data_IF_166131979358
#
_entry.id   IF_166131979358
#
_cell.length_a   1.000
_cell.length_b   1.000
_cell.length_c   1.000
_cell.angle_alpha   90.00
_cell.angle_beta   90.00
_cell.angle_gamma   90.00
#
_symmetry.space_group_name_H-M   'P 1'
#
loop_
_entity.id
_entity.type
_entity.pdbx_description
1 polymer ?
#
# COMPACT_ATOMS: atom_id res chain seq x y z
N UNK A 1 -17.66 12.99 -23.37
CA UNK A 1 -17.15 12.25 -22.39
C UNK A 1 -16.30 12.97 -21.16
N UNK A 2 -16.93 13.26 -19.94
CA UNK A 2 -16.63 14.75 -18.91
C UNK A 2 -15.45 14.14 -18.13
N UNK A 3 -14.09 14.47 -18.17
CA UNK A 3 -12.83 14.39 -17.55
C UNK A 3 -13.79 14.33 -15.92
N UNK A 4 -13.60 12.75 -15.70
CA UNK A 4 -14.01 12.36 -13.82
C UNK A 4 -12.39 12.24 -13.51
N UNK A 5 -11.39 12.49 -13.99
CA UNK A 5 -9.98 12.01 -13.52
C UNK A 5 -9.83 13.14 -12.59
N UNK A 6 -10.58 13.76 -11.74
CA UNK A 6 -10.59 14.89 -10.60
C UNK A 6 -11.28 14.08 -9.23
N UNK A 7 -11.98 13.18 -8.90
CA UNK A 7 -12.45 12.21 -8.03
C UNK A 7 -11.75 11.41 -7.74
N UNK A 8 -11.06 11.05 -6.68
CA UNK A 8 -10.08 10.35 -5.91
C UNK A 8 -10.81 8.93 -5.46
N UNK A 9 -11.93 9.47 -5.12
CA UNK A 9 -12.98 8.57 -4.50
C UNK A 9 -13.21 7.45 -5.50
N UNK A 10 -13.19 8.04 -7.11
CA UNK A 10 -13.46 7.68 -8.36
C UNK A 10 -12.24 6.79 -8.51
N UNK A 11 -11.02 7.51 -8.45
CA UNK A 11 -9.90 6.90 -8.52
C UNK A 11 -9.74 5.35 -7.98
N UNK A 12 -10.48 5.27 -6.64
CA UNK A 12 -10.12 3.99 -5.74
C UNK A 12 -11.33 3.16 -6.27
N UNK A 13 -12.63 3.84 -6.83
CA UNK A 13 -13.83 2.94 -7.00
C UNK A 13 -13.56 2.02 -8.39
N UNK A 14 -12.62 2.96 -9.47
CA UNK A 14 -12.12 1.97 -10.09
C UNK A 14 -11.40 1.38 -10.29
N UNK A 15 -10.60 0.91 -9.01
CA UNK A 15 -9.77 -0.19 -8.77
C UNK A 15 -10.59 -0.90 -8.06
N UNK A 16 -11.82 -0.62 -7.70
CA UNK A 16 -12.07 -1.65 -6.63
C UNK A 16 -12.81 -2.89 -7.74
N UNK A 17 -12.87 -4.13 -7.39
CA UNK A 17 -13.08 -4.97 -8.67
C UNK A 17 -14.21 -6.16 -7.60
N UNK A 18 -15.62 -5.89 -7.70
CA UNK A 18 -16.67 -6.57 -6.79
C UNK A 18 -16.70 -8.41 -7.35
N UNK A 19 -15.31 -8.50 -7.83
CA UNK A 19 -15.41 -10.19 -8.60
C UNK A 19 -14.46 -10.83 -7.64
N UNK A 20 -15.16 -12.30 -7.79
CA UNK A 20 -14.34 -13.11 -6.67
C UNK A 20 -13.39 -13.70 -7.77
N UNK A 21 -11.92 -13.76 -6.13
CA UNK A 21 -10.69 -14.29 -7.40
C UNK A 21 -11.01 -15.86 -7.65
N UNK A 22 -10.42 -16.12 -9.04
CA UNK A 22 -10.92 -17.28 -9.77
C UNK A 22 -10.02 -17.69 -9.44
N UNK A 23 -10.38 -19.26 -8.49
CA UNK A 23 -9.22 -19.86 -7.52
C UNK A 23 -9.00 -21.11 -8.09
N UNK A 24 -9.59 -21.32 -9.05
CA UNK A 24 -9.38 -22.87 -9.94
C UNK A 24 -8.62 -22.80 -10.93
N UNK A 25 -8.99 -21.45 -11.59
CA UNK A 25 -7.98 -21.20 -12.31
C UNK A 25 -6.11 -20.50 -11.77
N UNK A 26 -6.45 -20.06 -11.14
CA UNK A 26 -4.95 -20.05 -10.64
C UNK A 26 -4.16 -21.04 -9.62
N UNK A 27 -5.00 -22.08 -8.83
CA UNK A 27 -4.49 -23.41 -8.78
C UNK A 27 -4.33 -24.46 -10.33
N UNK A 28 -4.69 -24.27 -11.27
CA UNK A 28 -4.34 -24.97 -12.44
C UNK A 28 -3.25 -24.28 -13.32
N UNK A 29 -3.27 -22.53 -12.99
CA UNK A 29 -1.92 -22.01 -13.52
C UNK A 29 -0.75 -22.47 -12.43
N UNK A 30 -0.66 -22.81 -11.42
CA UNK A 30 0.76 -23.05 -10.36
C UNK A 30 0.98 -24.31 -10.80
N UNK A 31 0.07 -25.47 -10.56
CA UNK A 31 0.27 -26.58 -11.12
C UNK A 31 0.98 -26.83 -12.71
N UNK A 32 0.60 -26.62 -13.52
CA UNK A 32 1.61 -25.93 -15.22
C UNK A 32 2.67 -25.42 -14.59
N UNK A 33 2.86 -24.33 -13.70
CA UNK A 33 4.34 -24.04 -13.67
C UNK A 33 5.21 -25.15 -12.58
N UNK A 34 5.10 -25.79 -11.79
CA UNK A 34 5.26 -26.93 -11.72
C UNK A 34 5.99 -28.00 -12.62
N UNK A 35 5.01 -28.49 -13.37
CA UNK A 35 5.45 -28.86 -14.56
C UNK A 35 6.70 -28.28 -15.45
N UNK A 36 6.03 -26.71 -15.71
CA UNK A 36 6.71 -26.21 -16.66
C UNK A 36 8.70 -26.50 -16.16
N UNK A 37 8.56 -26.10 -14.68
CA UNK A 37 9.91 -25.51 -13.99
C UNK A 37 10.98 -27.80 -13.98
N UNK A 38 9.73 -28.66 -14.36
CA UNK A 38 10.60 -29.89 -14.20
C UNK A 38 10.49 -31.10 -12.98
N UNK A 39 9.42 -30.02 -12.16
CA UNK A 39 8.91 -30.74 -10.70
C UNK A 39 7.35 -31.57 -11.01
N UNK A 40 7.66 -32.79 -10.04
CA UNK A 40 6.06 -33.32 -10.27
C UNK A 40 5.05 -32.63 -8.79
N UNK A 41 4.22 -32.22 -9.60
CA UNK A 41 2.86 -32.25 -8.89
C UNK A 41 2.47 -32.65 -8.02
N UNK A 42 2.71 -34.16 -8.40
CA UNK A 42 2.10 -35.25 -7.44
C UNK A 42 2.60 -35.75 -6.17
N UNK A 43 4.13 -34.86 -6.22
CA UNK A 43 5.24 -35.76 -4.56
C UNK A 43 4.54 -35.02 -3.72
N UNK A 44 4.75 -35.72 -2.57
CA UNK A 44 4.24 -35.41 -1.07
C UNK A 44 4.40 -33.79 -0.86
N UNK A 45 5.24 -33.27 -1.17
CA UNK A 45 5.37 -31.44 -1.06
C UNK A 45 4.65 -30.57 -1.51
N UNK A 46 4.60 -31.09 -3.36
CA UNK A 46 3.74 -30.19 -3.88
C UNK A 46 2.46 -30.34 -3.89
N UNK A 47 1.92 -31.37 -3.48
CA UNK A 47 0.39 -31.92 -3.86
C UNK A 47 -0.82 -30.82 -3.23
N UNK A 48 0.02 -30.00 -2.24
CA UNK A 48 -0.87 -28.88 -1.99
C UNK A 48 -1.08 -27.53 -2.39
N UNK A 49 0.02 -27.39 -2.92
CA UNK A 49 1.16 -26.20 -3.31
C UNK A 49 0.20 -25.23 -4.07
N UNK A 50 -0.68 -25.87 -5.32
CA UNK A 50 -1.62 -25.41 -6.18
C UNK A 50 -2.77 -24.46 -5.07
N UNK A 51 -3.12 -25.43 -3.95
CA UNK A 51 -4.46 -24.75 -3.34
C UNK A 51 -3.61 -23.69 -2.43
N UNK A 52 -2.65 -23.90 -1.79
CA UNK A 52 -1.80 -22.59 -0.77
C UNK A 52 -1.55 -21.68 -1.34
N UNK A 53 -1.26 -21.78 -3.03
CA UNK A 53 -0.58 -20.33 -3.67
C UNK A 53 -1.67 -19.47 -4.02
N UNK A 54 -2.91 -19.98 -4.39
CA UNK A 54 -4.32 -19.50 -4.45
C UNK A 54 -4.68 -19.03 -3.23
N UNK A 55 -4.90 -19.48 -1.92
CA UNK A 55 -5.15 -19.41 -0.84
C UNK A 55 -4.44 -18.35 -0.60
N UNK A 56 -2.87 -17.58 -0.50
CA UNK A 56 -2.12 -17.00 -0.41
C UNK A 56 -2.78 -15.57 -1.35
N UNK A 57 -2.66 -15.83 -2.50
CA UNK A 57 -2.68 -14.67 -3.76
C UNK A 57 -4.38 -14.23 -2.94
N UNK A 58 -5.33 -14.55 -2.65
CA UNK A 58 -6.22 -14.19 -1.81
C UNK A 58 -6.30 -12.91 -0.63
N UNK A 59 -5.62 -13.40 -0.12
CA UNK A 59 -4.73 -12.42 0.92
C UNK A 59 -4.05 -11.75 0.90
N UNK A 60 -3.16 -11.95 0.01
CA UNK A 60 -1.94 -10.48 -0.69
C UNK A 60 -2.61 -9.60 -1.73
N UNK A 61 -3.67 -10.05 -2.04
CA UNK A 61 -4.10 -9.07 -3.56
C UNK A 61 -5.70 -8.65 -2.90
N UNK A 62 -6.12 -8.55 -1.21
CA UNK A 62 -7.65 -8.36 -0.85
C UNK A 62 -7.35 -6.89 -1.28
N UNK A 63 -6.28 -5.83 -1.08
CA UNK A 63 -6.93 -4.61 -1.63
C UNK A 63 -7.54 -4.40 -2.60
N UNK A 64 -7.77 -5.38 -3.75
CA UNK A 64 -8.53 -5.05 -4.99
C UNK A 64 -10.24 -5.47 -4.65
N UNK A 65 -10.30 -6.01 -3.12
CA UNK A 65 -11.80 -6.23 -3.09
C UNK A 65 -11.97 -5.46 -1.73
N UNK A 66 -11.52 -4.37 -1.38
CA UNK A 66 -12.08 -3.81 -0.27
C UNK A 66 -12.43 -2.31 -0.75
N UNK A 67 -13.84 -2.23 -0.62
CA UNK A 67 -14.45 -1.28 -0.94
C UNK A 67 -13.40 0.35 -0.28
N UNK A 68 -13.78 1.27 -0.96
CA UNK A 68 -12.88 2.19 -0.46
C UNK A 68 -13.99 3.42 0.45
N UNK A 69 -15.12 3.27 0.04
CA UNK A 69 -16.30 3.79 0.83
C UNK A 69 -16.61 3.40 1.97
N UNK A 70 -16.89 1.95 2.17
CA UNK A 70 -17.28 1.24 3.07
C UNK A 70 -16.11 1.34 4.05
N UNK A 71 -14.54 1.51 3.62
CA UNK A 71 -13.21 1.65 4.87
C UNK A 71 -13.77 2.75 5.65
N UNK A 72 -13.56 3.76 5.00
CA UNK A 72 -14.00 5.33 5.58
C UNK A 72 -15.44 5.20 6.79
N UNK A 73 -16.20 4.79 5.96
CA UNK A 73 -17.43 4.80 6.86
C UNK A 73 -17.86 6.00 7.62
N UNK A 74 -18.18 6.23 8.88
CA UNK A 74 -18.41 7.36 9.74
C UNK A 74 -17.28 7.46 10.79
N UNK A 75 -16.09 7.09 10.41
CA UNK A 75 -14.83 7.35 11.19
C UNK A 75 -14.29 8.91 10.62
N UNK A 76 -14.95 9.83 10.06
CA UNK A 76 -14.13 11.04 10.42
C UNK A 76 -15.14 12.12 10.67
N UNK A 77 -14.68 12.78 12.04
CA UNK A 77 -15.38 13.44 13.02
C UNK A 77 -15.01 15.10 12.48
N UNK A 78 -15.43 15.95 13.26
CA UNK A 78 -15.42 17.51 13.09
C UNK A 78 -14.07 17.76 13.83
N UNK A 79 -13.42 18.68 13.91
CA UNK A 79 -12.14 19.18 15.11
C UNK A 79 -11.68 20.66 15.11
N UNK A 80 -11.39 21.18 16.07
CA UNK A 80 -11.16 22.31 16.04
C UNK A 80 -9.51 21.61 16.67
N UNK A 81 -8.97 21.31 15.63
CA UNK A 81 -7.65 21.05 15.30
C UNK A 81 -6.50 21.23 13.98
N UNK A 82 -5.73 21.94 14.31
CA UNK A 82 -4.73 22.60 12.99
C UNK A 82 -3.43 22.33 13.00
N UNK A 83 -3.10 21.57 13.63
CA UNK A 83 -2.05 21.05 14.40
C UNK A 83 -1.71 19.60 13.08
N UNK A 84 0.22 19.23 13.08
CA UNK A 84 0.55 18.46 12.22
C UNK A 84 -0.29 17.21 13.02
N UNK A 85 -0.93 16.03 12.37
CA UNK A 85 -1.50 14.38 12.88
C UNK A 85 -0.23 13.68 12.12
N UNK A 86 0.49 13.06 13.10
CA UNK A 86 1.44 11.69 12.06
C UNK A 86 1.30 10.65 12.92
N UNK A 87 0.94 9.28 11.53
CA UNK A 87 0.67 8.19 12.04
C UNK A 87 2.14 7.27 11.03
N UNK A 88 3.07 6.73 12.09
CA UNK A 88 4.19 6.06 11.65
C UNK A 88 4.71 5.29 12.07
N UNK A 89 5.45 4.43 11.24
CA UNK A 89 5.73 3.05 11.40
C UNK A 89 4.82 2.16 10.95
N UNK A 90 3.62 2.39 10.15
CA UNK A 90 2.64 1.50 9.21
C UNK A 90 3.44 0.46 9.08
N UNK A 91 3.37 -1.02 9.17
CA UNK A 91 3.88 -1.62 8.05
C UNK A 91 3.19 -2.28 7.01
N UNK A 92 3.83 -2.69 5.89
CA UNK A 92 3.12 -3.14 4.67
C UNK A 92 3.68 -4.33 3.98
N UNK A 93 2.94 -5.08 3.22
CA UNK A 93 3.51 -6.15 2.30
C UNK A 93 2.55 -5.61 0.95
N UNK A 94 3.15 -5.86 -0.25
CA UNK A 94 2.61 -5.78 -1.93
C UNK A 94 3.69 -6.82 -2.43
N UNK A 95 3.26 -6.65 -3.60
CA UNK A 95 3.54 -7.74 -4.80
C UNK A 95 4.03 -6.86 -5.71
N UNK A 96 5.17 -6.29 -6.18
CA UNK A 96 5.72 -6.19 -7.13
C UNK A 96 5.20 -6.54 -8.53
N UNK A 97 4.70 -5.59 -9.29
CA UNK A 97 3.94 -5.92 -10.35
C UNK A 97 4.27 -6.69 -11.50
N UNK A 98 5.84 -5.99 -11.87
CA UNK A 98 6.74 -6.58 -12.61
C UNK A 98 7.16 -8.17 -12.77
N UNK A 99 6.97 -8.54 -11.04
CA UNK A 99 7.16 -9.67 -11.08
C UNK A 99 6.43 -10.74 -10.07
N UNK A 100 5.55 -10.39 -9.57
CA UNK A 100 4.78 -11.01 -8.08
C UNK A 100 5.57 -11.38 -7.38
N UNK A 101 6.44 -10.38 -6.80
CA UNK A 101 7.45 -11.13 -5.72
C UNK A 101 7.25 -9.66 -4.56
N UNK A 102 7.47 -10.27 -3.78
CA UNK A 102 7.05 -9.34 -2.48
C UNK A 102 7.99 -8.43 -2.26
N UNK A 103 7.32 -6.59 -2.10
CA UNK A 103 8.47 -5.76 -1.27
C UNK A 103 7.89 -5.54 -0.06
N UNK A 104 8.12 -5.33 1.06
CA UNK A 104 7.83 -5.41 2.74
C UNK A 104 8.62 -3.83 2.84
N UNK A 105 7.83 -2.91 3.90
CA UNK A 105 8.22 -2.20 4.60
C UNK A 105 7.51 -1.25 5.69
N UNK A 106 7.80 -0.05 5.60
CA UNK A 106 7.32 1.01 6.34
C UNK A 106 6.77 2.02 5.70
N UNK A 107 5.08 2.55 6.04
CA UNK A 107 4.79 3.67 5.66
C UNK A 107 4.00 4.57 6.67
N UNK A 108 4.76 5.99 6.44
CA UNK A 108 4.67 7.10 7.47
C UNK A 108 3.75 8.43 6.81
N UNK A 109 2.81 8.32 7.31
CA UNK A 109 1.82 9.37 6.83
C UNK A 109 1.05 10.40 8.22
N UNK A 110 1.15 11.91 7.64
CA UNK A 110 1.06 12.93 8.03
C UNK A 110 -0.04 14.17 7.61
N UNK A 111 -0.89 14.46 7.79
CA UNK A 111 -2.08 15.64 7.39
C UNK A 111 -2.19 16.51 8.77
N UNK A 112 -2.71 17.42 7.62
CA UNK A 112 -2.80 18.53 8.64
C UNK A 112 -4.64 18.81 8.61
N UNK A 113 -4.74 18.75 9.99
CA UNK A 113 -7.06 19.03 9.36
C UNK A 113 -7.01 20.20 8.87
N UNK A 114 -7.99 20.32 8.17
CA UNK A 114 -8.37 22.46 8.60
C UNK A 114 -10.09 21.98 9.32
N UNK A 115 -10.60 20.67 9.38
CA UNK A 115 -11.69 21.11 10.18
C UNK A 115 -11.97 19.53 10.50
N UNK A 116 -11.44 18.84 10.20
CA UNK A 116 -12.04 17.05 9.70
C UNK A 116 -10.61 16.18 10.44
N UNK A 117 -10.56 15.26 11.12
CA UNK A 117 -9.79 13.92 11.34
C UNK A 117 -10.52 12.70 11.29
N UNK A 118 -9.65 11.85 11.06
CA UNK A 118 -10.32 10.63 10.96
C UNK A 118 -9.93 9.67 11.85
N UNK A 119 -10.71 8.51 12.09
CA UNK A 119 -10.07 7.47 13.11
C UNK A 119 -8.62 6.73 13.19
N UNK A 120 -7.79 6.37 13.82
CA UNK A 120 -6.30 6.66 14.21
C UNK A 120 -6.22 5.33 13.44
N UNK A 121 -7.23 3.85 13.01
CA UNK A 121 -6.85 2.53 12.61
C UNK A 121 -7.50 2.80 11.45
N UNK A 122 -7.89 3.68 10.54
CA UNK A 122 -8.59 3.76 9.47
C UNK A 122 -6.92 3.88 8.29
N UNK A 123 -5.81 4.85 9.07
CA UNK A 123 -4.74 5.45 7.98
C UNK A 123 -4.37 4.12 7.91
N UNK A 124 -3.76 3.24 8.77
CA UNK A 124 -2.96 1.43 8.17
C UNK A 124 -4.14 0.78 6.91
N UNK A 125 -5.47 1.30 7.52
CA UNK A 125 -5.93 0.14 6.24
C UNK A 125 -6.27 0.74 5.26
N UNK A 126 -6.13 2.06 5.44
CA UNK A 126 -5.89 3.03 3.81
C UNK A 126 -4.50 2.22 3.42
N UNK A 127 -3.48 2.50 3.90
CA UNK A 127 -2.27 1.41 3.52
C UNK A 127 -2.61 -0.20 3.07
N UNK A 128 -3.44 -0.79 3.50
CA UNK A 128 -3.61 -2.08 3.37
C UNK A 128 -4.61 -1.83 1.71
N UNK A 129 -5.36 -0.55 1.87
CA UNK A 129 -6.40 -0.95 0.58
C UNK A 129 -5.09 -0.98 -0.66
N UNK A 130 -4.09 0.35 -0.78
CA UNK A 130 -3.11 0.32 -1.65
C UNK A 130 -1.95 -0.87 -2.03
N UNK A 131 -1.79 -1.20 -0.64
CA UNK A 131 -0.84 -2.16 -0.58
C UNK A 131 -0.90 -3.67 -1.12
N UNK A 132 -2.18 -4.03 -0.50
CA UNK A 132 -2.50 -5.30 -0.97
C UNK A 132 -3.10 -5.90 -2.46
N UNK A 133 -2.10 -5.52 -3.21
CA UNK A 133 -2.33 -5.22 -5.24
C UNK A 133 -1.35 -5.70 -5.39
N UNK A 134 -1.36 -6.07 -6.79
CA UNK A 134 0.02 -5.32 -7.51
C UNK A 134 0.22 -3.94 -7.97
N UNK A 135 1.75 -3.62 -7.42
CA UNK A 135 2.18 -2.55 -7.36
C UNK A 135 3.64 -1.79 -7.70
N UNK A 136 3.54 -0.53 -8.21
CA UNK A 136 5.00 -0.42 -7.36
C UNK A 136 4.66 0.61 -6.53
N UNK A 137 5.91 1.03 -6.03
CA UNK A 137 6.00 1.62 -4.74
C UNK A 137 5.85 3.56 -4.86
N UNK A 138 6.12 3.71 -5.76
CA UNK A 138 6.57 5.45 -6.28
C UNK A 138 4.39 5.29 -5.88
N UNK A 139 3.80 4.70 -7.29
CA UNK A 139 2.15 4.32 -7.04
C UNK A 139 1.11 4.41 -5.79
N UNK A 140 1.61 3.66 -4.93
CA UNK A 140 1.40 3.19 -4.06
C UNK A 140 1.14 4.41 -2.88
N UNK A 141 2.46 4.83 -3.31
CA UNK A 141 2.89 5.74 -2.14
C UNK A 141 2.34 7.47 -2.33
N UNK A 142 1.18 7.55 -3.90
CA UNK A 142 0.48 8.77 -3.98
C UNK A 142 -0.35 8.40 -4.04
N UNK A 143 -1.31 7.57 -4.18
CA UNK A 143 -2.11 6.69 -4.14
C UNK A 143 -3.04 6.89 -2.67
N UNK A 144 -1.97 6.93 -1.55
CA UNK A 144 -2.72 6.95 -0.35
C UNK A 144 -2.35 8.57 0.07
N UNK A 145 -1.66 9.26 -0.04
CA UNK A 145 -1.86 10.49 -0.47
C UNK A 145 -2.71 10.83 -0.49
N UNK A 146 -3.54 11.01 -2.41
CA UNK A 146 -4.15 11.47 -2.82
C UNK A 146 -5.69 11.06 -2.27
N UNK A 147 -5.81 10.05 -1.76
CA UNK A 147 -6.81 9.10 -1.15
C UNK A 147 -7.16 9.98 -0.06
N UNK A 148 -6.11 10.11 1.11
CA UNK A 148 -6.61 10.73 2.22
C UNK A 148 -6.51 12.59 1.99
N UNK A 149 -6.06 12.82 1.33
CA UNK A 149 -6.41 14.60 0.68
C UNK A 149 -7.58 14.41 0.34
N UNK A 150 -8.44 13.98 -0.68
CA UNK A 150 -10.25 13.83 -0.93
C UNK A 150 -10.96 13.78 0.12
N UNK A 151 -10.48 12.30 0.95
CA UNK A 151 -11.35 12.03 2.30
C UNK A 151 -11.69 13.31 3.06
N UNK A 152 -10.39 13.62 3.83
CA UNK A 152 -10.52 14.93 4.38
C UNK A 152 -10.53 16.20 4.49
N UNK A 153 -9.64 16.12 2.82
CA UNK A 153 -9.60 17.79 2.79
C UNK A 153 -8.68 18.72 3.86
N UNK A 154 -7.67 18.03 3.93
CA UNK A 154 -6.69 19.05 4.88
C UNK A 154 -5.94 19.82 4.32
N UNK A 155 -5.11 21.18 5.24
CA UNK A 155 -4.58 22.11 4.40
C UNK A 155 -3.22 21.18 4.12
N UNK A 156 -2.95 19.70 3.91
CA UNK A 156 -1.59 19.18 3.39
C UNK A 156 -1.65 17.71 4.04
N UNK A 157 -1.37 16.75 3.01
CA UNK A 157 -0.60 15.58 2.95
C UNK A 157 0.82 15.05 3.11
N UNK A 158 1.19 14.51 4.05
CA UNK A 158 2.74 13.93 3.40
C UNK A 158 2.42 12.20 3.95
N UNK A 159 3.07 11.67 2.99
CA UNK A 159 3.55 10.15 2.75
C UNK A 159 4.74 9.61 2.45
N UNK A 160 5.37 8.99 3.56
CA UNK A 160 6.64 8.66 2.90
C UNK A 160 6.43 6.97 2.97
N UNK A 161 7.02 6.22 2.07
CA UNK A 161 7.23 4.57 2.39
C UNK A 161 8.25 4.21 2.04
N UNK A 162 9.20 3.85 2.65
CA UNK A 162 10.24 3.28 2.85
C UNK A 162 10.04 0.87 2.87
N UNK A 163 11.14 0.76 1.49
CA UNK A 163 10.68 -0.88 1.35
C UNK A 163 11.75 -1.44 0.79
N UNK A 164 11.69 -2.78 1.34
CA UNK A 164 12.83 -3.72 0.66
C UNK A 164 11.94 -4.47 -0.50
N UNK A 165 12.66 -4.77 -1.71
CA UNK A 165 12.29 -5.36 -2.55
C UNK A 165 12.93 -6.78 -2.87
N UNK A 166 12.16 -7.83 -2.81
CA UNK A 166 12.53 -9.14 -3.23
C UNK A 166 13.04 -9.45 -4.53
N UNK A 167 12.57 -8.72 -5.68
CA UNK A 167 12.61 -8.29 -6.77
C UNK A 167 14.35 -8.37 -7.22
N UNK A 168 14.81 -7.50 -6.22
CA UNK A 168 15.96 -6.97 -6.51
C UNK A 168 17.05 -7.82 -5.76
N UNK A 169 16.37 -8.30 -4.50
CA UNK A 169 17.69 -8.74 -3.03
C UNK A 169 17.27 -10.25 -4.14
N UNK A 170 16.55 -10.91 -4.39
CA UNK A 170 16.78 -12.55 -4.36
C UNK A 170 17.11 -12.82 -5.78
N UNK A 171 17.60 -12.24 -6.96
CA UNK A 171 17.72 -12.16 -8.20
C UNK A 171 18.28 -10.71 -8.81
N UNK A 172 18.41 -10.72 -10.43
CA UNK A 172 18.93 -9.84 -10.95
C UNK A 172 20.19 -9.13 -10.72
N UNK A 173 20.00 -7.64 -9.76
CA UNK A 173 21.28 -7.30 -9.17
C UNK A 173 21.50 -7.95 -8.06
N UNK A 174 20.83 -8.33 -7.17
CA UNK A 174 21.05 -8.68 -5.94
C UNK A 174 21.65 -8.10 -4.48
N UNK A 175 20.76 -7.11 -4.50
CA UNK A 175 21.71 -6.24 -3.36
C UNK A 175 20.33 -6.11 -2.33
N UNK A 176 21.17 -6.84 -0.95
CA UNK A 176 19.80 -7.19 -0.33
C UNK A 176 20.06 -5.73 0.88
N UNK A 177 20.75 -5.08 0.48
CA UNK A 177 21.00 -4.08 1.84
C UNK A 177 20.28 -2.67 1.43
N UNK A 178 19.74 -3.13 0.00
CA UNK A 178 19.40 -0.98 -0.93
C UNK A 178 17.82 -1.24 -0.26
N UNK A 179 17.49 -0.03 0.07
CA UNK A 179 16.34 0.19 0.68
C UNK A 179 15.24 1.32 -0.43
N UNK A 180 14.55 1.50 -0.41
CA UNK A 180 13.73 2.39 -1.64
C UNK A 180 12.93 3.26 -0.97
N UNK A 181 13.12 4.98 -0.75
CA UNK A 181 12.38 5.68 -0.58
C UNK A 181 11.16 6.42 -1.36
N UNK A 182 10.35 6.37 -0.84
CA UNK A 182 9.52 7.25 -1.90
C UNK A 182 8.67 8.31 -0.99
N UNK A 183 8.26 9.02 -1.69
CA UNK A 183 7.42 10.36 -0.89
C UNK A 183 6.60 11.20 -1.62
N UNK A 184 5.32 11.45 -1.23
CA UNK A 184 4.23 12.15 -1.88
C UNK A 184 3.87 13.19 -0.81
N UNK A 185 3.67 14.64 -1.07
CA UNK A 185 3.98 15.92 -0.51
C UNK A 185 2.60 16.67 -0.85
N UNK A 186 1.38 17.21 -0.63
CA UNK A 186 -0.23 17.72 -1.03
C UNK A 186 0.15 19.14 -0.19
N UNK A 187 -0.44 20.04 -0.58
CA UNK A 187 -0.21 21.37 -0.19
C UNK A 187 0.78 21.60 0.77
N UNK A 188 0.27 22.13 1.82
CA UNK A 188 1.47 22.91 2.79
C UNK A 188 2.82 21.96 3.00
N UNK A 189 2.42 20.69 2.80
CA UNK A 189 3.68 19.75 2.73
C UNK A 189 5.00 19.83 1.72
N UNK A 190 4.01 20.27 0.98
CA UNK A 190 4.91 21.25 -0.76
C UNK A 190 5.28 22.14 -0.48
N UNK A 191 4.48 23.71 -0.39
CA UNK A 191 4.80 24.43 -0.26
C UNK A 191 5.61 25.13 0.73
N UNK A 192 5.72 24.76 2.27
CA UNK A 192 6.47 25.00 3.32
C UNK A 192 7.51 23.70 3.74
N UNK A 193 8.53 24.58 3.47
CA UNK A 193 9.83 23.66 3.65
C UNK A 193 9.94 23.48 5.13
N UNK A 194 9.61 24.66 6.08
CA UNK A 194 9.00 24.08 7.84
C UNK A 194 8.55 22.70 8.42
N UNK A 195 7.33 23.21 7.56
CA UNK A 195 6.23 21.61 8.53
C UNK A 195 6.78 20.45 7.22
N UNK A 196 7.34 20.74 5.96
CA UNK A 196 7.98 19.65 5.38
C UNK A 196 9.06 18.60 6.07
N UNK A 197 9.79 19.75 6.74
CA UNK A 197 10.96 19.36 7.52
C UNK A 197 10.52 18.64 9.01
N UNK A 198 9.74 19.31 9.67
CA UNK A 198 9.19 18.72 10.35
C UNK A 198 8.42 17.18 10.50
N UNK A 199 7.65 17.12 9.80
CA UNK A 199 7.66 15.77 9.86
C UNK A 199 8.92 14.79 8.67
N UNK A 200 9.57 15.37 8.25
CA UNK A 200 10.35 14.11 8.14
C UNK A 200 11.50 13.93 9.00
N UNK A 201 11.80 15.05 10.43
CA UNK A 201 12.22 14.58 11.56
C UNK A 201 11.87 13.95 12.63
N UNK A 202 10.47 13.97 12.47
CA UNK A 202 10.16 13.34 13.45
C UNK A 202 9.85 11.61 12.58
N UNK A 203 10.01 11.15 11.69
CA UNK A 203 9.85 10.04 10.87
C UNK A 203 11.30 9.24 11.16
N UNK A 204 12.57 10.01 11.04
CA UNK A 204 13.92 9.80 11.23
C UNK A 204 14.19 9.21 12.64
N UNK A 205 13.69 10.12 13.21
CA UNK A 205 14.04 9.97 14.85
C UNK A 205 13.64 8.32 15.51
N UNK A 206 13.00 7.78 14.63
CA UNK A 206 12.08 5.97 14.74
C UNK A 206 12.78 5.29 13.92
N UNK A 207 13.70 5.45 12.95
CA UNK A 207 14.72 4.36 11.86
C UNK A 207 16.12 4.10 12.87
N UNK A 208 16.69 4.63 13.94
CA UNK A 208 17.56 3.88 14.36
C UNK A 208 17.07 2.56 15.29
N UNK A 209 16.33 1.98 15.32
CA UNK A 209 16.10 0.82 16.16
C UNK A 209 15.28 0.18 15.29
N UNK A 210 15.04 -0.09 14.14
CA UNK A 210 13.68 -1.06 13.26
C UNK A 210 13.95 -1.41 11.95
N UNK A 211 14.84 -2.37 11.91
CA UNK A 211 15.16 -3.93 11.00
C UNK A 211 16.15 -4.83 11.42
N UNK A 212 15.68 -5.23 11.97
CA UNK A 212 16.08 -6.85 11.84
C UNK A 212 15.49 -7.32 11.10
#
# INVERSE_FOLDING_TARGET
MVDNCNDPLALAADLFCDEEMDIDTIESSVENILEAIGEDPERQGLIKTPHRVAKSYKELLAGYRMDPKALINEAVFDVAYDEIVIVRDIEFSSLCEHHMLPFIGRVHVAYIPSDKVIGLSKIPRIVDLFSLRLQVQERMTTQIAEYINVVLKPQGVAVVAEGLHMCMMLRGVKKQDARMTTSAMLGIFREDMSTRMEFLNNISRGAANAFL
#
